data_IF_057363579400
#
_entry.id   IF_057363579400
#
_cell.length_a   1.000
_cell.length_b   1.000
_cell.length_c   1.000
_cell.angle_alpha   90.00
_cell.angle_beta   90.00
_cell.angle_gamma   90.00
#
_symmetry.space_group_name_H-M   'P 1'
#
loop_
_entity.id
_entity.type
_entity.pdbx_description
1 polymer ?
#
# COMPACT_ATOMS: atom_id res chain seq x y z
N UNK A 1 -0.78 -30.69 -13.02
CA UNK A 1 -0.09 -29.50 -14.03
C UNK A 1 -0.50 -28.23 -14.08
N UNK A 2 -1.21 -27.81 -13.04
CA UNK A 2 -2.20 -26.82 -12.82
C UNK A 2 -1.85 -25.49 -12.14
N UNK A 3 -0.67 -25.47 -11.96
CA UNK A 3 0.29 -24.61 -11.40
C UNK A 3 0.95 -23.38 -12.35
N UNK A 4 0.90 -23.50 -13.68
CA UNK A 4 1.60 -22.97 -14.65
C UNK A 4 1.11 -21.38 -14.96
N UNK A 5 0.01 -20.71 -14.50
CA UNK A 5 -0.17 -19.78 -14.53
C UNK A 5 0.04 -18.62 -13.19
N UNK A 6 0.41 -19.05 -12.11
CA UNK A 6 0.39 -18.26 -11.21
C UNK A 6 1.41 -17.30 -11.25
N UNK A 7 3.12 -17.94 -11.90
CA UNK A 7 3.95 -16.76 -12.14
C UNK A 7 3.51 -15.71 -13.11
N UNK A 8 2.93 -16.13 -14.25
CA UNK A 8 2.20 -15.28 -15.27
C UNK A 8 1.50 -14.48 -14.53
N UNK A 9 0.57 -14.51 -13.80
CA UNK A 9 -0.62 -13.68 -13.51
C UNK A 9 0.15 -12.54 -12.20
N UNK A 10 1.18 -13.24 -11.38
CA UNK A 10 1.76 -12.31 -10.63
C UNK A 10 2.58 -11.44 -11.30
N UNK A 11 3.41 -11.62 -12.21
CA UNK A 11 4.17 -10.69 -12.84
C UNK A 11 3.26 -10.02 -13.88
N UNK A 12 2.25 -9.96 -14.21
CA UNK A 12 1.10 -9.36 -15.15
C UNK A 12 0.48 -8.55 -13.52
N UNK A 13 0.30 -8.60 -12.77
CA UNK A 13 -0.50 -8.32 -11.41
C UNK A 13 0.76 -6.67 -11.26
N UNK A 14 2.05 -7.44 -10.85
CA UNK A 14 3.06 -6.74 -10.87
C UNK A 14 3.46 -5.80 -11.72
N UNK A 15 3.46 -6.17 -12.79
CA UNK A 15 4.01 -4.99 -13.95
C UNK A 15 2.79 -4.01 -14.25
N UNK A 16 1.69 -4.05 -14.71
CA UNK A 16 0.54 -3.44 -14.54
C UNK A 16 0.69 -2.70 -13.31
N UNK A 17 1.10 -2.65 -12.07
CA UNK A 17 0.65 -1.93 -10.17
C UNK A 17 1.68 -0.77 -10.84
N UNK A 18 3.53 -2.11 -11.22
CA UNK A 18 4.31 -1.19 -11.03
C UNK A 18 4.63 0.06 -12.46
N UNK A 19 3.93 -0.34 -13.62
CA UNK A 19 4.13 0.57 -14.82
C UNK A 19 3.04 1.76 -14.03
N UNK A 20 1.83 0.92 -14.12
CA UNK A 20 0.37 2.60 -13.61
C UNK A 20 1.55 3.28 -12.35
N UNK A 21 2.01 3.08 -11.23
CA UNK A 21 2.54 3.49 -10.36
C UNK A 21 3.72 4.60 -11.35
N UNK A 22 4.40 4.36 -11.68
CA UNK A 22 5.65 4.99 -12.19
C UNK A 22 5.45 5.68 -13.56
N UNK A 23 4.14 5.56 -14.19
CA UNK A 23 3.68 6.17 -14.93
C UNK A 23 2.71 7.48 -14.55
N UNK A 24 1.91 7.00 -13.64
CA UNK A 24 1.61 8.34 -12.43
C UNK A 24 2.50 9.26 -12.17
N UNK A 25 3.53 8.80 -11.24
CA UNK A 25 4.75 9.16 -11.00
C UNK A 25 5.59 10.15 -11.81
N UNK A 26 5.77 9.86 -12.91
CA UNK A 26 6.61 10.16 -14.20
C UNK A 26 5.49 11.34 -14.57
N UNK A 27 4.10 10.88 -14.74
CA UNK A 27 3.11 12.12 -15.07
C UNK A 27 3.13 13.02 -14.08
N UNK A 28 3.13 12.65 -12.83
CA UNK A 28 2.79 14.09 -12.01
C UNK A 28 4.15 14.88 -11.60
N UNK A 29 5.31 14.02 -11.85
CA UNK A 29 6.73 14.98 -12.63
C UNK A 29 6.53 15.89 -13.27
N UNK A 30 5.97 15.46 -14.48
CA UNK A 30 6.12 15.86 -16.34
C UNK A 30 4.86 17.38 -16.29
N UNK A 31 3.99 16.67 -15.17
CA UNK A 31 2.74 17.26 -15.25
C UNK A 31 3.21 18.95 -13.86
N UNK A 32 3.68 18.44 -12.70
CA UNK A 32 4.23 19.48 -12.19
C UNK A 32 5.12 20.34 -12.90
N UNK A 33 6.04 20.05 -13.88
CA UNK A 33 6.59 21.08 -14.48
C UNK A 33 5.67 21.95 -15.60
N UNK A 34 4.93 21.25 -15.59
CA UNK A 34 3.91 22.13 -16.98
C UNK A 34 2.55 22.12 -16.29
N UNK A 35 2.23 23.05 -15.44
CA UNK A 35 0.54 23.10 -14.97
C UNK A 35 -0.42 23.50 -16.49
N UNK A 36 -0.84 22.92 -16.80
CA UNK A 36 -2.23 22.47 -17.54
C UNK A 36 -3.21 21.16 -17.54
N UNK A 37 -3.94 21.10 -16.67
CA UNK A 37 -4.75 19.94 -16.04
C UNK A 37 -5.10 18.92 -16.36
N UNK A 38 -4.56 18.21 -16.60
CA UNK A 38 -5.06 17.07 -17.12
C UNK A 38 -5.54 15.85 -17.27
N UNK A 39 -4.66 15.21 -15.54
CA UNK A 39 -4.39 14.01 -14.80
C UNK A 39 -5.31 13.84 -13.34
N UNK A 40 -5.81 12.59 -12.77
CA UNK A 40 -6.74 12.83 -11.69
C UNK A 40 -5.32 12.54 -10.71
N UNK A 41 -5.28 13.84 -9.75
CA UNK A 41 -4.07 14.06 -8.56
C UNK A 41 -4.90 13.74 -7.72
N UNK A 42 -4.28 13.15 -6.33
CA UNK A 42 -4.90 13.68 -5.24
C UNK A 42 -3.24 14.36 -4.00
N UNK A 43 -3.97 15.90 -3.64
CA UNK A 43 -2.58 16.42 -3.16
C UNK A 43 -3.72 16.99 -1.81
N UNK A 44 -2.45 16.05 -0.90
CA UNK A 44 -3.00 16.36 0.98
C UNK A 44 -2.51 17.83 1.20
N UNK A 45 -3.23 18.39 1.83
CA UNK A 45 -2.71 19.88 2.48
C UNK A 45 -3.43 20.07 3.85
N UNK A 46 -2.49 20.11 4.98
CA UNK A 46 -2.55 20.65 6.05
C UNK A 46 -2.89 22.23 6.79
N UNK A 47 -4.01 22.47 6.25
CA UNK A 47 -4.42 24.24 6.61
C UNK A 47 -5.21 24.06 7.47
N UNK A 48 -5.39 25.23 8.49
CA UNK A 48 -6.45 25.31 9.00
C UNK A 48 -6.51 25.06 11.10
N UNK A 49 -6.08 23.77 10.80
CA UNK A 49 -6.53 22.70 11.81
C UNK A 49 -7.46 21.54 11.32
N UNK A 50 -7.52 21.42 9.62
CA UNK A 50 -7.88 20.67 8.72
C UNK A 50 -7.35 20.10 7.85
N UNK A 51 -7.38 18.51 7.52
CA UNK A 51 -7.11 17.99 6.53
C UNK A 51 -7.88 18.18 5.62
N UNK A 52 -7.32 18.33 4.20
CA UNK A 52 -7.70 18.68 2.99
C UNK A 52 -7.40 17.38 1.92
N UNK A 53 -7.93 16.63 1.34
CA UNK A 53 -7.09 16.20 -0.06
C UNK A 53 -8.02 16.45 -1.37
N UNK A 54 -7.31 17.41 -2.02
CA UNK A 54 -7.55 18.25 -3.39
C UNK A 54 -7.57 17.84 -4.79
N UNK A 55 -8.73 17.29 -5.08
CA UNK A 55 -8.53 16.38 -6.40
C UNK A 55 -8.79 16.91 -7.30
N UNK A 56 -7.83 17.04 -8.44
CA UNK A 56 -8.65 17.32 -9.55
C UNK A 56 -8.34 16.21 -10.82
N UNK A 57 -8.53 16.59 -11.98
CA UNK A 57 -8.48 15.97 -13.53
C UNK A 57 -9.85 15.18 -13.79
N UNK A 58 -9.86 13.86 -14.42
CA UNK A 58 -10.76 13.50 -15.40
C UNK A 58 -12.05 12.91 -13.78
N UNK A 59 -11.57 13.08 -12.96
CA UNK A 59 -12.80 12.50 -11.74
C UNK A 59 -13.75 13.81 -11.98
N UNK A 60 -13.69 15.10 -12.26
CA UNK A 60 -14.45 15.37 -12.30
C UNK A 60 -16.08 15.75 -13.29
N UNK A 61 -15.33 14.99 -14.23
CA UNK A 61 -16.39 14.68 -15.55
C UNK A 61 -17.27 13.29 -14.62
N UNK A 62 -17.28 12.64 -13.15
CA UNK A 62 -17.71 11.30 -12.79
C UNK A 62 -19.22 12.46 -11.69
N UNK A 63 -20.06 11.63 -12.63
CA UNK A 63 -21.36 12.47 -11.20
C UNK A 63 -20.84 12.35 -9.79
N UNK A 64 -21.31 13.19 -8.88
CA UNK A 64 -20.81 13.10 -7.64
C UNK A 64 -20.41 11.53 -6.88
N UNK A 65 -21.74 10.96 -7.18
CA UNK A 65 -21.53 9.59 -6.18
C UNK A 65 -20.55 8.87 -5.97
N UNK A 66 -20.45 8.75 -8.03
CA UNK A 66 -19.22 8.11 -8.56
C UNK A 66 -17.59 8.71 -8.16
N UNK A 67 -17.61 9.81 -8.16
CA UNK A 67 -16.49 10.58 -7.60
C UNK A 67 -16.20 10.17 -5.63
N UNK A 68 -17.76 10.73 -5.23
CA UNK A 68 -17.37 9.77 -4.20
C UNK A 68 -17.11 8.76 -3.63
N UNK A 69 -17.82 7.62 -4.40
CA UNK A 69 -16.79 5.94 -4.06
C UNK A 69 -15.64 5.93 -4.81
N UNK A 70 -15.19 6.55 -5.80
CA UNK A 70 -13.52 6.32 -6.12
C UNK A 70 -12.79 7.28 -5.22
N UNK A 71 -13.18 8.28 -4.52
CA UNK A 71 -12.27 8.49 -3.77
C UNK A 71 -12.17 7.87 -2.17
N UNK A 72 -13.36 7.14 -1.79
CA UNK A 72 -13.03 6.64 -0.65
C UNK A 72 -12.35 4.98 -0.79
N UNK A 73 -12.90 4.24 -2.58
CA UNK A 73 -11.99 3.35 -2.95
C UNK A 73 -10.61 3.78 -3.12
N UNK A 74 -10.17 4.65 -3.43
CA UNK A 74 -8.58 5.50 -3.37
C UNK A 74 -8.05 5.07 -1.89
N UNK A 75 -8.88 6.07 -1.30
CA UNK A 75 -8.76 5.88 0.73
C UNK A 75 -8.56 4.27 1.08
N UNK A 76 -8.63 3.55 0.56
CA UNK A 76 -9.60 1.99 0.94
C UNK A 76 -7.87 1.08 0.39
N UNK A 77 -7.30 1.97 -0.39
CA UNK A 77 -6.37 1.48 -1.60
C UNK A 77 -4.95 1.85 -0.37
N UNK A 78 -5.03 3.01 -0.08
CA UNK A 78 -3.68 2.97 0.71
C UNK A 78 -3.54 2.51 2.19
N UNK A 79 -4.89 1.97 3.06
CA UNK A 79 -5.13 0.93 3.99
C UNK A 79 -4.80 -0.27 3.56
N UNK A 80 -5.02 -0.93 2.25
CA UNK A 80 -4.69 -1.65 1.87
C UNK A 80 -2.96 -2.59 1.80
N UNK A 81 -2.16 -1.11 1.53
CA UNK A 81 -1.11 -1.47 1.46
C UNK A 81 -0.60 -1.94 2.63
N UNK A 82 -0.66 -1.86 4.17
CA UNK A 82 -0.33 -2.49 4.72
C UNK A 82 -1.07 -3.93 5.33
N UNK A 83 -2.41 -3.81 5.11
CA UNK A 83 -2.99 -4.70 5.65
C UNK A 83 -3.17 -6.02 4.55
N UNK A 84 -2.37 -5.99 3.66
CA UNK A 84 -1.96 -7.11 2.75
C UNK A 84 -0.70 -7.95 3.21
N UNK A 85 0.25 -6.95 4.10
CA UNK A 85 1.59 -7.77 4.65
C UNK A 85 1.22 -8.89 5.07
N UNK A 86 0.75 -8.89 6.42
CA UNK A 86 -0.04 -10.29 6.96
C UNK A 86 -0.42 -11.66 6.08
N UNK A 87 -0.89 -11.24 5.42
CA UNK A 87 -1.21 -12.18 3.75
C UNK A 87 -0.03 -12.85 3.48
N UNK A 88 0.52 -12.27 2.99
CA UNK A 88 2.21 -13.07 2.13
C UNK A 88 2.22 -13.85 3.71
N UNK A 89 2.53 -13.41 4.93
CA UNK A 89 3.52 -13.91 5.85
C UNK A 89 3.12 -15.91 6.64
N UNK A 90 1.46 -15.06 6.14
CA UNK A 90 0.68 -16.49 6.74
C UNK A 90 0.47 -17.39 5.84
N UNK A 91 0.22 -17.27 4.68
CA UNK A 91 0.72 -18.13 3.43
C UNK A 91 1.68 -19.01 3.62
N UNK A 92 2.95 -18.16 3.83
CA UNK A 92 4.28 -18.85 3.86
C UNK A 92 4.33 -19.78 5.56
N UNK A 93 3.95 -19.02 6.60
CA UNK A 93 3.53 -19.56 7.78
C UNK A 93 2.65 -20.85 8.03
N UNK A 94 1.84 -21.20 6.86
CA UNK A 94 0.88 -22.18 6.27
C UNK A 94 1.35 -22.97 5.93
N UNK A 95 2.39 -22.88 5.02
CA UNK A 95 2.95 -23.57 4.07
C UNK A 95 3.85 -24.26 4.45
N UNK A 96 4.73 -23.78 5.29
CA UNK A 96 5.75 -24.76 6.33
C UNK A 96 5.28 -25.29 7.46
N UNK A 97 4.38 -24.68 8.32
CA UNK A 97 4.03 -25.27 9.58
C UNK A 97 2.92 -25.92 9.74
N UNK A 98 1.54 -26.19 8.76
CA UNK A 98 0.59 -26.57 8.21
C UNK A 98 0.01 -26.95 6.82
N UNK A 99 1.27 -28.07 6.38
CA UNK A 99 1.62 -28.46 5.50
C UNK A 99 0.46 -29.31 5.11
N UNK A 100 -0.35 -29.74 5.63
CA UNK A 100 -1.51 -30.73 5.40
C UNK A 100 -2.77 -29.99 5.22
N UNK A 101 -2.36 -28.55 5.11
CA UNK A 101 -3.98 -27.76 4.83
C UNK A 101 -3.90 -28.13 3.02
N UNK A 102 -5.20 -27.92 2.61
CA UNK A 102 -5.47 -27.65 1.23
C UNK A 102 -5.18 -26.24 1.01
N UNK A 103 -4.46 -26.01 -0.05
CA UNK A 103 -4.67 -24.96 -0.75
C UNK A 103 -5.77 -23.57 -0.50
N UNK A 104 -6.63 -24.03 -0.61
CA UNK A 104 -7.87 -23.01 -0.13
C UNK A 104 -7.98 -22.31 1.30
N UNK A 105 -8.15 -23.57 1.96
CA UNK A 105 -7.78 -23.26 3.59
C UNK A 105 -6.80 -21.77 3.67
N UNK A 106 -5.64 -22.61 3.02
CA UNK A 106 -4.13 -21.26 3.39
C UNK A 106 -4.92 -19.95 2.92
N UNK A 107 -5.68 -19.96 1.90
CA UNK A 107 -5.92 -18.87 1.02
C UNK A 107 -6.83 -17.91 2.38
N UNK A 108 -7.68 -18.91 2.84
CA UNK A 108 -8.73 -18.24 3.35
C UNK A 108 -8.49 -17.81 4.68
N UNK A 109 -7.69 -18.35 5.56
CA UNK A 109 -6.95 -17.75 6.98
C UNK A 109 -6.01 -17.13 6.34
N UNK A 110 -5.15 -16.78 5.33
CA UNK A 110 -4.28 -15.59 5.11
C UNK A 110 -5.32 -14.32 4.82
N UNK A 111 -6.06 -14.57 3.95
CA UNK A 111 -7.42 -13.18 3.59
C UNK A 111 -7.89 -12.85 4.24
N UNK A 112 -8.55 -13.87 5.00
CA UNK A 112 -10.04 -13.71 5.88
C UNK A 112 -9.24 -12.51 6.95
N UNK A 113 -7.89 -12.43 7.59
CA UNK A 113 -7.78 -11.62 8.51
C UNK A 113 -7.52 -10.31 7.83
N UNK A 114 -7.18 -10.30 6.83
CA UNK A 114 -6.79 -8.65 5.97
C UNK A 114 -8.40 -8.70 5.49
N UNK A 115 -9.63 -9.03 4.66
CA UNK A 115 -10.56 -8.87 4.43
C UNK A 115 -11.05 -8.16 6.05
N UNK A 116 -10.76 -8.67 6.88
CA UNK A 116 -11.57 -8.17 8.58
C UNK A 116 -11.08 -6.65 8.38
N UNK A 117 -9.96 -6.64 8.40
CA UNK A 117 -9.39 -5.42 8.82
C UNK A 117 -9.69 -4.40 7.89
N UNK A 118 -9.71 -4.92 5.99
CA UNK A 118 -10.43 -3.77 5.13
C UNK A 118 -12.23 -3.31 5.54
N UNK A 119 -12.77 -4.24 5.89
CA UNK A 119 -13.85 -3.85 6.06
C UNK A 119 -14.18 -3.14 7.34
N UNK A 120 -13.57 -3.19 8.42
CA UNK A 120 -13.35 -2.06 9.60
C UNK A 120 -13.02 -0.66 8.97
N UNK A 121 -11.81 -0.89 8.28
CA UNK A 121 -11.45 0.49 8.05
C UNK A 121 -11.93 1.23 6.12
N UNK A 122 -12.77 0.55 5.89
CA UNK A 122 -13.33 0.81 4.92
C UNK A 122 -14.59 1.76 5.02
N UNK A 123 -15.07 1.40 6.52
CA UNK A 123 -16.09 2.64 7.27
C UNK A 123 -15.34 3.66 7.00
N UNK A 124 -14.34 4.16 7.95
CA UNK A 124 -13.80 5.43 8.21
C UNK A 124 -13.40 6.19 6.77
N UNK A 125 -12.77 5.03 5.24
CA UNK A 125 -13.05 5.76 4.27
C UNK A 125 -13.85 6.68 3.93
N UNK A 126 -15.50 6.06 4.03
CA UNK A 126 -16.11 6.98 4.22
C UNK A 126 -16.13 8.45 4.94
N UNK A 127 -15.88 8.24 6.15
CA UNK A 127 -16.24 9.27 6.84
C UNK A 127 -14.92 10.95 6.43
N UNK A 128 -14.18 10.51 4.97
CA UNK A 128 -13.12 11.32 4.59
C UNK A 128 -14.31 12.37 3.58
N UNK A 129 -15.42 11.75 2.87
CA UNK A 129 -16.15 12.47 2.05
C UNK A 129 -16.93 13.46 3.19
N UNK A 130 -16.94 14.67 2.66
CA UNK A 130 -17.52 16.09 3.78
C UNK A 130 -19.23 15.87 3.66
N UNK A 131 -19.39 16.63 4.38
CA UNK A 131 -21.19 16.95 5.04
C UNK A 131 -20.69 17.29 3.65
N UNK A 132 -22.63 18.00 3.56
CA UNK A 132 -22.93 19.59 2.81
C UNK A 132 -22.64 20.91 3.12
N UNK A 133 -22.50 20.79 4.47
CA UNK A 133 -22.09 22.11 5.38
C UNK A 133 -20.41 21.90 5.47
N UNK A 134 -20.01 20.93 5.37
CA UNK A 134 -18.43 21.29 5.50
C UNK A 134 -17.59 21.23 4.13
N UNK A 135 -18.36 21.21 2.85
CA UNK A 135 -17.68 21.24 1.42
C UNK A 135 -17.32 22.35 1.06
N UNK A 136 -18.57 23.41 1.42
CA UNK A 136 -17.91 24.62 1.30
C UNK A 136 -16.59 25.55 1.94
N UNK A 137 -16.37 25.08 2.94
CA UNK A 137 -15.70 25.13 4.08
C UNK A 137 -13.84 24.47 3.31
N UNK A 138 -14.19 23.30 3.13
CA UNK A 138 -12.97 22.58 2.31
C UNK A 138 -12.53 23.06 1.21
N UNK A 139 -13.84 23.46 0.46
CA UNK A 139 -13.07 24.32 -0.64
C UNK A 139 -12.42 25.11 -1.49
N UNK A 140 -13.20 26.40 0.04
CA UNK A 140 -12.44 27.59 0.48
C UNK A 140 -10.74 27.65 0.52
N UNK A 141 -10.62 26.10 1.99
CA UNK A 141 -8.74 26.07 2.00
C UNK A 141 -8.31 25.69 0.73
N UNK A 142 -8.89 24.49 -0.04
CA UNK A 142 -8.57 24.01 -0.92
C UNK A 142 -7.80 25.55 -2.18
N UNK A 143 -8.98 26.62 -2.06
CA UNK A 143 -8.58 27.71 -2.95
C UNK A 143 -7.42 28.15 -2.44
N UNK A 144 -7.71 28.82 -1.02
CA UNK A 144 -6.58 29.04 -0.54
C UNK A 144 -5.48 28.30 -0.45
N UNK A 145 -4.68 27.81 -0.29
CA UNK A 145 -3.92 26.57 -0.14
C UNK A 145 -3.17 26.19 -1.63
N UNK A 146 -3.87 26.28 -2.75
CA UNK A 146 -3.32 26.14 -3.98
C UNK A 146 -3.35 27.73 -5.02
N UNK A 147 -3.78 28.75 -4.19
CA UNK A 147 -4.05 30.05 -4.92
C UNK A 147 -4.90 30.20 -5.91
N UNK A 148 -6.38 29.08 -6.08
CA UNK A 148 -6.98 29.32 -6.84
C UNK A 148 -7.77 30.05 -7.31
N UNK A 149 -8.53 30.72 -8.32
CA UNK A 149 -9.73 31.46 -8.37
C UNK A 149 -11.00 30.76 -8.95
N UNK A 150 -12.18 31.45 -8.85
CA UNK A 150 -13.43 30.62 -9.10
C UNK A 150 -14.12 30.54 -10.30
N UNK A 151 -13.09 30.37 -11.12
CA UNK A 151 -12.68 29.33 -12.42
C UNK A 151 -12.57 28.01 -12.67
N UNK A 152 -11.64 27.75 -11.64
CA UNK A 152 -10.41 26.69 -11.26
C UNK A 152 -11.67 25.85 -10.71
N UNK A 153 -12.01 24.14 -11.58
CA UNK A 153 -12.14 23.41 -11.42
C UNK A 153 -11.33 22.21 -10.49
N UNK A 154 -12.17 21.63 -9.54
CA UNK A 154 -11.52 20.84 -8.37
C UNK A 154 -12.52 20.07 -7.15
N UNK A 155 -11.94 18.74 -6.60
CA UNK A 155 -13.08 18.24 -5.61
C UNK A 155 -11.92 18.62 -4.09
N UNK A 156 -12.54 18.61 -3.27
CA UNK A 156 -12.03 18.59 -1.92
C UNK A 156 -12.76 17.44 -1.34
N UNK A 157 -11.79 16.07 -0.58
CA UNK A 157 -12.11 15.57 0.72
C UNK A 157 -11.55 16.22 1.65
N UNK A 158 -12.19 15.41 3.14
CA UNK A 158 -10.89 15.85 4.13
C UNK A 158 -12.18 15.81 5.58
N UNK A 159 -11.22 16.15 6.64
CA UNK A 159 -11.93 16.72 7.75
C UNK A 159 -11.06 17.48 9.03
N UNK A 160 -11.74 17.54 9.91
CA UNK A 160 -10.53 18.25 10.97
C UNK A 160 -10.57 17.31 11.39
N UNK A 161 -8.77 18.08 12.43
CA UNK A 161 -8.00 17.10 12.59
C UNK A 161 -8.20 17.15 14.06
N UNK A 162 -9.01 17.53 14.98
CA UNK A 162 -9.70 17.64 15.60
C UNK A 162 -11.29 17.75 16.13
N UNK A 163 -11.84 17.18 17.10
CA UNK A 163 -13.44 17.73 17.50
C UNK A 163 -13.83 19.20 17.71
N UNK A 164 -14.64 19.27 16.51
CA UNK A 164 -14.59 21.15 16.93
C UNK A 164 -16.62 21.18 16.63
N UNK A 165 -16.91 20.49 16.22
CA UNK A 165 -18.59 20.98 15.79
C UNK A 165 -18.43 20.86 14.34
N UNK A 166 -17.74 21.06 13.64
CA UNK A 166 -17.60 21.20 12.10
C UNK A 166 -17.67 19.66 11.32
N UNK A 167 -18.39 19.70 10.56
CA UNK A 167 -18.06 18.73 9.87
C UNK A 167 -18.99 17.04 10.83
N UNK A 168 -20.40 17.68 11.26
CA UNK A 168 -20.68 16.49 12.45
C UNK A 168 -19.84 15.63 13.39
N UNK A 169 -18.60 16.62 14.22
CA UNK A 169 -18.10 15.98 14.88
C UNK A 169 -17.41 14.98 14.26
N UNK A 170 -17.07 14.88 13.03
CA UNK A 170 -15.99 13.87 12.44
C UNK A 170 -14.61 14.44 12.74
N UNK A 171 -13.25 13.34 13.12
CA UNK A 171 -12.17 14.30 13.73
C UNK A 171 -10.92 13.00 12.99
N UNK A 172 -9.78 13.78 12.24
CA UNK A 172 -8.79 13.01 11.96
C UNK A 172 -7.71 11.98 12.52
N UNK A 173 -7.72 12.81 14.19
CA UNK A 173 -7.09 12.31 14.85
C UNK A 173 -7.66 11.44 15.51
N UNK A 174 -8.90 11.16 15.35
CA UNK A 174 -9.84 10.04 16.22
C UNK A 174 -9.72 8.71 15.27
N UNK A 175 -10.01 8.90 14.07
CA UNK A 175 -10.11 7.87 12.99
C UNK A 175 -8.60 7.25 12.59
N UNK A 176 -7.56 8.63 12.91
CA UNK A 176 -6.59 7.44 12.68
C UNK A 176 -6.16 7.21 14.25
N UNK A 177 -6.39 7.26 15.28
CA UNK A 177 -6.47 6.45 16.75
C UNK A 177 -6.65 5.12 16.56
N UNK A 178 -8.41 5.45 16.10
CA UNK A 178 -9.38 3.89 16.56
C UNK A 178 -8.42 3.11 15.38
N UNK A 179 -8.63 3.47 14.10
CA UNK A 179 -8.69 2.55 12.77
C UNK A 179 -7.33 2.50 12.18
N UNK A 180 -6.85 3.48 12.14
CA UNK A 180 -5.63 3.06 11.05
C UNK A 180 -4.09 3.03 12.19
N UNK A 181 -4.05 3.42 13.35
CA UNK A 181 -2.74 2.89 14.23
C UNK A 181 -3.06 1.08 14.50
N UNK A 182 -4.68 1.22 14.76
CA UNK A 182 -4.79 -0.46 15.36
C UNK A 182 -4.43 -1.31 14.33
N UNK A 183 -4.83 -0.91 13.05
CA UNK A 183 -5.06 -1.32 11.78
C UNK A 183 -3.92 -2.18 11.88
N UNK A 184 -2.89 -1.07 11.85
CA UNK A 184 -1.25 -1.04 11.49
C UNK A 184 -0.63 -1.89 11.94
N UNK A 185 -0.91 -1.75 13.55
CA UNK A 185 -0.09 -2.38 14.53
C UNK A 185 -0.18 -3.89 14.69
N UNK A 186 -2.12 -4.42 14.16
CA UNK A 186 -2.13 -5.62 14.08
C UNK A 186 -1.16 -6.34 13.13
N UNK A 187 -1.70 -5.73 11.79
CA UNK A 187 -0.97 -6.08 10.80
C UNK A 187 0.75 -6.36 10.93
N UNK A 188 1.19 -5.54 11.63
CA UNK A 188 2.27 -5.51 11.77
C UNK A 188 3.01 -6.88 12.96
N UNK A 189 2.11 -6.77 13.76
CA UNK A 189 2.00 -7.61 14.92
C UNK A 189 2.31 -9.42 14.42
N UNK A 190 1.13 -9.47 13.11
CA UNK A 190 0.98 -11.13 13.01
C UNK A 190 2.05 -11.01 11.87
N UNK A 191 2.71 -9.93 11.25
CA UNK A 191 3.86 -10.10 10.39
C UNK A 191 4.97 -10.72 11.04
N UNK A 192 5.72 -9.86 12.24
CA UNK A 192 6.22 -10.29 13.11
C UNK A 192 6.35 -11.24 13.86
N UNK A 193 4.96 -11.87 13.86
CA UNK A 193 5.10 -13.52 14.76
C UNK A 193 5.19 -14.16 13.39
N UNK A 194 4.61 -14.31 12.31
CA UNK A 194 5.10 -15.25 11.20
C UNK A 194 6.55 -15.38 11.29
N UNK A 195 7.05 -14.04 10.63
CA UNK A 195 8.36 -13.66 10.42
C UNK A 195 9.22 -14.94 11.48
N UNK A 196 9.10 -14.49 12.64
CA UNK A 196 9.89 -14.99 13.30
C UNK A 196 10.11 -16.38 13.72
N UNK A 197 8.36 -16.72 13.42
CA UNK A 197 8.22 -18.69 13.43
C UNK A 197 9.20 -18.88 11.83
N UNK A 198 8.52 -18.79 11.35
CA UNK A 198 9.32 -19.03 10.03
C UNK A 198 10.82 -19.05 10.10
N UNK A 199 11.52 -17.71 10.36
CA UNK A 199 12.88 -18.03 10.68
C UNK A 199 13.47 -18.68 11.58
N UNK A 200 12.84 -19.29 12.88
CA UNK A 200 13.20 -19.99 13.59
C UNK A 200 12.98 -21.49 13.10
N UNK A 201 12.46 -21.92 12.11
CA UNK A 201 12.29 -22.96 11.37
C UNK A 201 13.00 -23.61 10.39
N UNK A 202 13.15 -22.09 9.63
CA UNK A 202 14.45 -22.39 8.76
C UNK A 202 15.78 -22.53 9.37
N UNK A 203 15.73 -21.77 10.51
CA UNK A 203 17.06 -21.74 11.32
C UNK A 203 17.48 -23.51 11.74
N UNK A 204 16.12 -23.91 12.64
CA UNK A 204 16.26 -25.43 13.56
C UNK A 204 16.72 -26.30 12.41
N UNK A 205 16.35 -26.27 11.34
CA UNK A 205 15.92 -27.28 9.92
C UNK A 205 17.73 -27.46 9.87
N UNK A 206 18.51 -26.06 10.28
CA UNK A 206 19.75 -26.37 9.59
C UNK A 206 20.91 -27.16 10.58
N UNK A 207 20.40 -27.74 11.60
CA UNK A 207 20.98 -28.43 12.67
C UNK A 207 20.63 -29.53 12.85
N UNK A 208 19.45 -30.02 12.24
CA UNK A 208 19.34 -31.41 12.51
C UNK A 208 18.55 -32.05 11.45
N UNK A 209 18.26 -31.79 10.12
CA UNK A 209 17.70 -32.90 8.64
C UNK A 209 18.44 -32.10 8.18
N UNK A 210 18.73 -33.62 6.99
CA UNK A 210 19.72 -33.24 5.53
C UNK A 210 18.58 -32.92 4.75
N UNK A 211 18.26 -31.50 4.61
CA UNK A 211 17.96 -30.53 4.01
C UNK A 211 18.47 -30.20 2.47
N UNK A 212 17.82 -30.32 1.42
CA UNK A 212 19.14 -30.29 0.35
C UNK A 212 19.50 -28.89 -0.04
N UNK A 213 21.01 -28.46 -0.39
CA UNK A 213 21.31 -27.69 -0.41
C UNK A 213 20.43 -26.24 -1.27
N UNK A 214 19.26 -26.98 -2.39
CA UNK A 214 18.60 -26.06 -3.19
C UNK A 214 17.42 -25.47 -2.18
N UNK A 215 16.80 -26.29 -1.41
CA UNK A 215 15.45 -26.11 -0.45
C UNK A 215 15.94 -25.09 0.95
N UNK A 216 17.08 -25.25 1.04
CA UNK A 216 18.07 -24.03 1.66
C UNK A 216 17.96 -22.42 1.40
N UNK A 217 18.69 -22.31 -0.03
CA UNK A 217 18.92 -22.04 -0.82
C UNK A 217 17.14 -20.86 -1.03
N UNK A 218 16.47 -21.51 -1.22
CA UNK A 218 15.02 -21.19 -1.55
C UNK A 218 14.49 -20.77 0.09
N UNK A 219 14.52 -21.32 0.84
CA UNK A 219 14.33 -20.59 2.14
C UNK A 219 14.86 -19.40 2.82
N UNK A 220 15.88 -19.14 2.39
CA UNK A 220 16.51 -17.97 2.63
C UNK A 220 16.25 -16.88 1.80
N UNK A 221 15.88 -17.20 0.85
CA UNK A 221 15.60 -16.17 -0.42
C UNK A 221 14.34 -16.06 0.13
N UNK A 222 12.89 -16.82 0.12
CA UNK A 222 11.97 -16.81 0.47
C UNK A 222 11.72 -16.03 2.04
N UNK A 223 12.34 -16.08 2.76
CA UNK A 223 12.42 -14.94 4.11
C UNK A 223 13.36 -13.31 3.75
N UNK A 224 14.27 -13.27 2.94
CA UNK A 224 14.56 -12.36 2.20
C UNK A 224 13.83 -11.17 1.72
N UNK A 225 12.97 -12.00 1.26
CA UNK A 225 11.59 -11.24 0.08
C UNK A 225 10.68 -10.53 1.44
N UNK A 226 10.30 -11.56 2.28
CA UNK A 226 9.22 -11.34 3.36
C UNK A 226 9.47 -10.24 4.09
N UNK A 227 11.11 -10.01 4.49
CA UNK A 227 11.33 -9.11 4.91
C UNK A 227 11.39 -7.94 4.64
N UNK A 228 11.81 -7.97 3.61
CA UNK A 228 11.88 -6.72 2.18
C UNK A 228 10.32 -6.09 2.23
N UNK A 229 9.39 -6.74 1.92
CA UNK A 229 8.00 -6.83 1.57
C UNK A 229 7.72 -5.85 2.67
N UNK A 230 7.72 -6.99 3.84
CA UNK A 230 6.95 -5.97 5.34
C UNK A 230 7.71 -4.67 5.90
N UNK A 231 9.50 -4.93 5.56
CA UNK A 231 10.20 -3.76 6.14
C UNK A 231 10.60 -2.33 5.38
N UNK A 232 10.39 -2.82 4.06
CA UNK A 232 10.56 -1.51 3.33
C UNK A 232 9.18 -0.47 3.11
N UNK A 233 7.79 -1.18 3.23
CA UNK A 233 6.62 -0.20 3.65
C UNK A 233 6.73 0.37 5.30
N UNK A 234 7.34 -0.66 5.91
CA UNK A 234 7.33 0.01 7.43
C UNK A 234 8.01 1.16 8.04
N UNK A 235 9.14 1.04 7.26
CA UNK A 235 10.35 2.04 7.23
C UNK A 235 9.95 3.61 6.20
N UNK A 236 9.65 3.10 5.10
CA UNK A 236 9.14 4.40 4.31
C UNK A 236 8.08 5.30 4.60
N UNK A 237 7.06 4.26 4.49
CA UNK A 237 5.89 5.11 5.04
C UNK A 237 5.50 5.12 6.29
N UNK A 238 6.12 4.14 7.58
CA UNK A 238 6.09 4.77 8.85
C UNK A 238 6.98 6.24 9.09
N UNK A 239 8.01 6.43 8.09
CA UNK A 239 8.32 7.93 8.46
C UNK A 239 7.84 9.18 7.88
N UNK A 240 6.98 8.76 6.39
CA UNK A 240 5.88 9.99 6.18
C UNK A 240 4.81 9.76 7.25
N UNK A 241 4.48 8.79 7.66
CA UNK A 241 3.23 8.84 8.16
C UNK A 241 3.86 9.89 9.35
N UNK A 242 4.68 9.32 10.49
CA UNK A 242 5.38 9.83 11.95
C UNK A 242 5.83 11.21 11.64
N UNK A 243 6.12 11.61 10.31
CA UNK A 243 6.33 13.29 9.89
C UNK A 243 4.61 13.87 9.48
N UNK A 244 3.97 13.07 9.31
CA UNK A 244 2.57 13.99 9.04
C UNK A 244 1.40 13.82 10.53
N UNK A 245 2.09 12.72 11.61
CA UNK A 245 1.35 12.80 12.83
C UNK A 245 2.43 13.87 13.93
N UNK A 246 3.41 13.90 13.40
CA UNK A 246 3.95 15.27 14.35
C UNK A 246 3.64 16.55 14.00
N UNK A 247 3.28 16.63 12.32
CA UNK A 247 2.76 17.81 11.89
C UNK A 247 0.90 17.96 12.61
N UNK A 248 0.29 17.01 12.39
CA UNK A 248 -1.13 17.23 13.15
C UNK A 248 -0.90 17.64 14.72
N UNK A 249 -0.31 16.52 15.27
CA UNK A 249 -0.22 17.08 16.54
C UNK A 249 0.28 18.48 17.06
N UNK A 250 1.19 18.68 16.71
CA UNK A 250 1.81 20.03 17.00
C UNK A 250 0.80 21.29 15.90
N UNK A 251 -0.17 20.98 14.73
CA UNK A 251 -0.90 22.08 14.64
C UNK A 251 -0.02 22.86 13.54
N UNK A 252 1.43 21.97 13.12
CA UNK A 252 2.16 22.71 11.89
C UNK A 252 1.57 22.76 10.51
N UNK A 253 1.59 24.06 9.95
CA UNK A 253 1.01 23.95 8.62
C UNK A 253 2.33 23.72 7.59
N UNK A 254 2.17 22.83 7.09
CA UNK A 254 3.17 21.72 6.47
C UNK A 254 3.50 22.27 5.18
N UNK A 255 2.33 23.17 4.42
CA UNK A 255 2.42 23.94 3.35
C UNK A 255 2.96 22.96 1.83
N UNK A 256 3.66 23.60 0.98
CA UNK A 256 4.17 22.76 -0.29
C UNK A 256 4.26 21.60 -0.17
N UNK A 257 5.31 21.30 1.61
CA UNK A 257 5.57 20.28 1.81
C UNK A 257 4.73 19.09 1.77
N UNK A 258 3.42 19.11 1.68
CA UNK A 258 2.60 18.10 2.10
C UNK A 258 2.56 17.84 0.12
N UNK A 259 3.03 18.33 -0.47
CA UNK A 259 2.76 17.89 -1.80
C UNK A 259 3.76 16.52 -2.02
N UNK A 260 5.11 16.89 -1.29
CA UNK A 260 6.30 16.04 -1.20
C UNK A 260 6.09 14.50 -0.52
N UNK A 261 5.75 14.69 0.57
CA UNK A 261 5.08 13.46 1.53
C UNK A 261 4.10 13.25 0.57
N UNK A 262 2.97 13.43 -0.02
CA UNK A 262 1.86 12.82 -0.86
C UNK A 262 2.72 11.93 -1.92
N UNK A 263 3.95 12.75 -2.66
CA UNK A 263 4.31 12.19 -3.82
C UNK A 263 5.41 10.68 -3.07
N UNK A 264 5.62 10.92 -2.20
CA UNK A 264 6.18 9.70 -1.24
C UNK A 264 5.66 8.98 -1.39
N UNK A 265 4.01 9.18 -0.73
CA UNK A 265 2.80 8.38 -0.25
C UNK A 265 3.09 7.33 -1.51
N UNK A 266 2.67 8.22 -2.63
CA UNK A 266 2.00 7.20 -3.60
C UNK A 266 3.20 6.72 -4.60
N UNK A 267 4.56 7.04 -4.75
CA UNK A 267 5.77 6.63 -4.79
C UNK A 267 6.25 5.18 -4.08
N UNK A 268 5.24 5.32 -3.26
CA UNK A 268 5.75 3.26 -2.20
C UNK A 268 5.06 2.13 -3.45
N UNK A 269 4.00 2.69 -3.96
CA UNK A 269 3.45 1.10 -4.35
C UNK A 269 4.38 0.64 -5.94
N UNK A 270 4.95 1.87 -6.28
CA UNK A 270 6.14 1.68 -7.47
C UNK A 270 7.20 0.90 -6.93
N UNK A 271 7.64 1.40 -5.97
CA UNK A 271 8.89 0.76 -5.36
C UNK A 271 8.60 -0.47 -5.26
N UNK A 272 7.15 -1.12 -3.88
CA UNK A 272 6.80 -2.22 -3.94
C UNK A 272 6.94 -3.25 -4.94
N UNK A 273 5.86 -2.80 -6.07
CA UNK A 273 6.10 -3.56 -7.42
C UNK A 273 7.52 -4.02 -7.77
N UNK A 274 8.19 -3.13 -8.25
CA UNK A 274 9.66 -2.84 -8.71
C UNK A 274 10.84 -3.86 -7.70
N UNK A 275 10.47 -4.02 -6.58
CA UNK A 275 10.94 -5.02 -5.77
C UNK A 275 10.70 -6.16 -6.48
N UNK A 276 9.33 -6.54 -6.19
CA UNK A 276 8.74 -7.54 -6.54
C UNK A 276 9.01 -8.15 -7.86
N UNK A 277 8.87 -7.31 -9.04
CA UNK A 277 9.59 -7.62 -10.58
C UNK A 277 11.13 -8.34 -10.47
N UNK A 278 11.57 -6.96 -10.03
CA UNK A 278 13.20 -7.74 -9.77
C UNK A 278 13.46 -9.38 -9.15
N UNK A 279 12.89 -9.37 -7.87
CA UNK A 279 12.78 -10.36 -7.28
C UNK A 279 11.84 -11.55 -8.52
N UNK A 280 10.94 -11.35 -8.83
CA UNK A 280 10.69 -12.53 -10.19
C UNK A 280 11.62 -13.19 -10.99
N UNK A 281 12.20 -12.01 -11.70
CA UNK A 281 13.21 -12.15 -12.79
C UNK A 281 14.46 -12.69 -12.26
N UNK A 282 14.93 -12.65 -11.19
CA UNK A 282 15.91 -13.07 -10.33
C UNK A 282 15.91 -14.56 -10.09
N UNK A 283 14.52 -15.28 -9.60
CA UNK A 283 14.20 -16.34 -9.77
C UNK A 283 13.50 -17.18 -11.25
N UNK A 284 13.04 -16.50 -12.30
CA UNK A 284 13.37 -17.15 -13.55
C UNK A 284 14.79 -17.36 -13.85
N UNK A 285 15.95 -16.43 -13.96
CA UNK A 285 17.43 -16.63 -14.45
C UNK A 285 17.79 -17.84 -13.32
N UNK A 286 17.18 -18.27 -12.32
CA UNK A 286 18.01 -18.95 -11.40
C UNK A 286 17.21 -20.84 -12.11
N UNK A 287 15.72 -20.83 -12.40
CA UNK A 287 15.29 -22.12 -12.93
C UNK A 287 16.03 -22.27 -14.45
N UNK A 288 16.33 -21.05 -15.14
CA UNK A 288 16.79 -20.88 -16.88
C UNK A 288 17.98 -21.63 -16.47
N UNK A 289 18.99 -21.64 -15.87
CA UNK A 289 20.85 -21.71 -15.62
C UNK A 289 20.45 -23.18 -14.83
N UNK A 290 19.48 -23.69 -14.48
CA UNK A 290 19.40 -25.08 -14.23
C UNK A 290 19.34 -25.94 -14.74
N UNK A 291 18.17 -25.65 -16.05
CA UNK A 291 17.45 -26.36 -16.77
C UNK A 291 18.83 -26.67 -17.84
N UNK A 292 19.66 -25.63 -18.38
CA UNK A 292 20.84 -26.04 -19.13
C UNK A 292 21.86 -26.53 -18.59
N UNK A 293 22.30 -26.71 -17.14
CA UNK A 293 23.61 -27.58 -16.65
C UNK A 293 22.95 -29.22 -16.53
N UNK A 294 21.50 -29.40 -16.07
CA UNK A 294 20.96 -30.78 -16.32
C UNK A 294 20.87 -31.29 -18.34
N UNK A 295 20.24 -30.86 -18.92
CA UNK A 295 20.66 -30.98 -20.12
C UNK A 295 22.01 -31.23 -21.04
N UNK A 296 22.89 -30.35 -20.40
CA UNK A 296 24.45 -30.71 -20.67
C UNK A 296 24.57 -31.97 -20.22
N UNK A 297 24.48 -32.83 -18.86
CA UNK A 297 24.88 -33.92 -18.21
C UNK A 297 24.31 -35.06 -18.86
N UNK A 298 22.96 -34.65 -19.35
CA UNK A 298 22.20 -35.86 -20.13
C UNK A 298 22.80 -36.47 -21.66
N UNK A 299 23.79 -34.92 -22.14
CA UNK A 299 24.10 -35.52 -23.39
C UNK A 299 25.96 -36.19 -23.38
N UNK A 300 26.19 -36.20 -21.86
CA UNK A 300 28.02 -36.64 -22.04
C UNK A 300 27.84 -37.90 -21.18
N UNK A 301 26.52 -38.53 -21.48
CA UNK A 301 26.43 -40.14 -21.11
C UNK A 301 25.46 -40.62 -22.07
#
# INVERSE_FOLDING_TARGET
SEMSYWPEFAFISATVITVLGAAINILVLIYLQRIDIGGSWRIQVFVSDTFAMIVYGPVLYLPEWARDAMFATGAAHIYLMWQLIPAQSLLQFCSLYRANFSVAKRLLLAYSFVLMLVASSFYSCLEYVPTLGYVDELREIGRRAHNLTNSDNFEVYGMTLCHTGRNEDRSMLFTTAVEICPSYLASYLVFGYCFSRVYRMVHNLREGVNVSARSRSMHRTLLQLQFAQGSVPLLSVGLIILVIMICVAFGLNIGSWAVLLSLGLWSFSSVQGTMYLIYLRRADKSRGTQTRRISSNTRSN
#
